data_IF_195387494835
#
_entry.id   IF_195387494835
#
_cell.length_a   1.000
_cell.length_b   1.000
_cell.length_c   1.000
_cell.angle_alpha   90.00
_cell.angle_beta   90.00
_cell.angle_gamma   90.00
#
_symmetry.space_group_name_H-M   'P 1'
#
loop_
_entity.id
_entity.type
_entity.pdbx_description
1 polymer ?
#
# COMPACT_ATOMS: atom_id res chain seq x y z
N UNK A 1 13.43 22.99 -28.96
CA UNK A 1 14.84 22.21 -29.29
C UNK A 1 14.40 20.76 -29.63
N UNK A 2 15.52 20.09 -30.54
CA UNK A 2 15.65 18.91 -30.66
C UNK A 2 16.73 18.40 -29.88
N UNK A 3 16.45 17.57 -29.05
CA UNK A 3 18.38 16.52 -28.72
C UNK A 3 18.05 15.59 -28.60
N UNK A 4 19.35 15.05 -28.65
CA UNK A 4 19.41 13.24 -28.45
C UNK A 4 18.80 12.75 -27.51
N UNK A 5 18.43 11.35 -26.97
CA UNK A 5 17.90 10.97 -25.92
C UNK A 5 18.64 10.49 -24.54
N UNK A 6 19.97 9.85 -25.17
CA UNK A 6 21.36 10.36 -24.23
C UNK A 6 21.43 11.24 -23.55
N UNK A 7 21.33 12.39 -24.41
CA UNK A 7 21.64 13.87 -23.78
C UNK A 7 20.45 14.40 -22.70
N UNK A 8 19.14 13.67 -22.73
CA UNK A 8 18.15 13.83 -21.91
C UNK A 8 18.33 13.09 -20.34
N UNK A 9 19.36 12.20 -20.47
CA UNK A 9 19.40 12.07 -18.95
C UNK A 9 20.73 12.43 -18.48
N UNK A 10 21.01 13.27 -18.99
CA UNK A 10 22.35 14.39 -18.53
C UNK A 10 21.69 15.24 -18.26
N UNK A 11 20.87 16.14 -18.88
CA UNK A 11 20.14 17.44 -19.15
C UNK A 11 19.04 17.21 -17.57
N UNK A 12 18.22 16.46 -17.93
CA UNK A 12 17.01 15.86 -17.06
C UNK A 12 16.84 15.07 -15.76
N UNK A 13 17.04 15.89 -14.51
CA UNK A 13 16.81 14.80 -13.28
C UNK A 13 15.30 14.40 -12.93
N UNK A 14 14.42 14.87 -13.54
CA UNK A 14 13.11 14.71 -13.75
C UNK A 14 11.96 14.82 -14.89
N UNK A 15 11.01 14.06 -14.98
CA UNK A 15 10.18 14.46 -15.95
C UNK A 15 8.72 14.26 -15.69
N UNK A 16 7.65 15.11 -15.91
CA UNK A 16 6.03 15.10 -14.90
C UNK A 16 5.59 14.59 -16.56
N UNK A 17 4.64 13.57 -16.39
CA UNK A 17 3.59 13.17 -17.53
C UNK A 17 2.16 13.37 -16.88
N UNK A 18 1.63 14.49 -17.13
CA UNK A 18 0.25 14.52 -17.26
C UNK A 18 -0.57 13.66 -18.55
N UNK A 19 -1.01 12.66 -17.59
CA UNK A 19 -1.64 11.45 -18.39
C UNK A 19 -3.27 11.85 -18.51
N UNK A 20 -3.76 12.93 -18.33
CA UNK A 20 -5.06 13.46 -18.98
C UNK A 20 -5.81 12.62 -20.61
N UNK A 21 -6.28 11.90 -20.86
CA UNK A 21 -6.93 11.65 -22.27
C UNK A 21 -8.22 11.79 -21.65
N UNK A 22 -8.61 12.38 -23.05
CA UNK A 22 -10.24 13.71 -23.09
C UNK A 22 -10.76 12.07 -23.34
N UNK A 23 -10.70 11.00 -23.96
CA UNK A 23 -11.61 10.00 -24.51
C UNK A 23 -11.91 9.05 -22.98
N UNK A 24 -11.57 9.43 -22.04
CA UNK A 24 -11.10 8.75 -20.89
C UNK A 24 -12.39 8.90 -19.87
N UNK A 25 -12.91 7.64 -19.09
CA UNK A 25 -13.97 7.50 -18.22
C UNK A 25 -13.08 8.43 -16.74
N UNK A 26 -14.07 8.87 -16.08
CA UNK A 26 -13.18 9.72 -14.97
C UNK A 26 -14.06 9.54 -13.45
N UNK A 27 -13.90 8.95 -12.61
CA UNK A 27 -14.98 8.19 -11.63
C UNK A 27 -14.21 9.09 -10.41
N UNK A 28 -14.51 9.88 -9.28
CA UNK A 28 -14.28 10.32 -7.68
C UNK A 28 -15.14 10.06 -6.93
N UNK A 29 -14.53 9.56 -5.49
CA UNK A 29 -15.09 9.09 -4.35
C UNK A 29 -14.26 9.57 -3.26
N UNK A 30 -14.74 10.72 -2.30
CA UNK A 30 -13.82 11.16 -1.07
C UNK A 30 -14.40 10.46 0.26
N UNK A 31 -13.56 9.93 0.96
CA UNK A 31 -13.44 9.17 2.30
C UNK A 31 -12.29 9.88 3.08
N UNK A 32 -12.59 9.28 4.28
CA UNK A 32 -11.49 10.20 5.23
C UNK A 32 -10.55 8.68 5.71
N UNK A 33 -9.36 8.52 6.81
CA UNK A 33 -8.86 7.65 7.24
C UNK A 33 -9.20 8.59 8.99
N UNK A 34 -10.11 7.27 9.92
CA UNK A 34 -10.58 7.83 10.85
C UNK A 34 -9.59 7.31 11.85
N UNK A 35 -10.18 7.78 13.31
CA UNK A 35 -9.53 7.62 14.56
C UNK A 35 -9.83 6.36 14.69
N UNK A 36 -9.34 4.81 13.92
CA UNK A 36 -9.83 3.89 14.12
C UNK A 36 -9.67 3.16 15.61
N UNK A 37 -10.13 1.96 16.07
CA UNK A 37 -9.40 1.64 17.60
C UNK A 37 -8.42 1.60 17.60
N UNK A 38 -7.23 1.56 18.69
CA UNK A 38 -5.50 1.82 18.87
C UNK A 38 -5.13 0.89 17.94
N UNK A 39 -4.47 0.92 17.34
CA UNK A 39 -3.79 0.60 16.14
C UNK A 39 -3.51 1.33 14.85
N UNK A 40 -3.46 0.77 13.76
CA UNK A 40 -2.66 1.87 12.32
C UNK A 40 -4.28 2.11 11.84
N UNK A 41 -4.22 3.88 11.41
CA UNK A 41 -5.22 4.05 10.78
C UNK A 41 -6.16 3.40 9.64
N UNK A 42 -6.98 3.06 9.75
CA UNK A 42 -7.98 2.22 8.59
C UNK A 42 -8.99 2.64 7.65
N UNK A 43 -9.12 3.22 6.37
CA UNK A 43 -9.90 3.86 6.18
C UNK A 43 -11.17 3.47 6.39
N UNK A 44 -12.22 4.16 6.28
CA UNK A 44 -13.66 4.41 6.54
C UNK A 44 -14.64 2.81 5.49
N UNK A 45 -13.75 3.72 4.26
CA UNK A 45 -14.00 2.46 3.42
C UNK A 45 -13.22 1.41 2.38
N UNK A 46 -13.31 0.36 1.87
CA UNK A 46 -12.72 0.06 1.19
C UNK A 46 -13.90 0.20 -0.50
N UNK A 47 -13.30 -0.06 -1.59
CA UNK A 47 -13.70 -0.14 -2.79
C UNK A 47 -14.59 -1.24 -3.76
N UNK A 48 -15.63 -2.21 -4.36
CA UNK A 48 -15.19 -2.55 -5.25
C UNK A 48 -15.44 -2.10 -6.55
N UNK A 49 -14.90 -2.65 -7.25
CA UNK A 49 -14.59 -1.95 -8.65
C UNK A 49 -15.06 -3.27 -9.56
N UNK A 50 -16.04 -2.88 -10.22
CA UNK A 50 -16.86 -3.67 -10.77
C UNK A 50 -16.25 -3.36 -12.41
N UNK A 51 -15.81 -4.17 -13.52
CA UNK A 51 -15.09 -4.13 -14.78
C UNK A 51 -15.84 -5.24 -15.85
N UNK A 52 -16.45 -4.76 -16.52
CA UNK A 52 -17.37 -5.41 -17.41
C UNK A 52 -16.50 -5.63 -19.10
N UNK A 53 -15.32 -4.90 -19.19
CA UNK A 53 -14.63 -4.84 -20.47
C UNK A 53 -13.22 -4.60 -19.97
N UNK A 54 -12.26 -5.56 -20.44
CA UNK A 54 -11.17 -5.30 -20.26
C UNK A 54 -10.28 -3.91 -20.37
N UNK A 55 -9.72 -3.24 -19.08
CA UNK A 55 -9.44 -1.83 -19.34
C UNK A 55 -8.31 -1.59 -18.81
N UNK A 56 -7.42 -0.45 -19.18
CA UNK A 56 -6.83 0.13 -18.48
C UNK A 56 -7.31 1.34 -17.68
N UNK A 57 -6.46 1.68 -16.35
CA UNK A 57 -6.71 2.44 -15.62
C UNK A 57 -5.78 3.27 -14.86
N UNK A 58 -5.88 4.20 -14.00
CA UNK A 58 -4.92 5.14 -13.58
C UNK A 58 -6.09 5.34 -12.23
N UNK A 59 -5.04 4.44 -11.12
CA UNK A 59 -5.70 5.10 -9.83
C UNK A 59 -5.41 5.66 -9.24
N UNK A 60 -5.55 6.97 -8.49
CA UNK A 60 -4.92 7.82 -7.53
C UNK A 60 -6.10 8.12 -6.04
N UNK A 61 -5.06 8.32 -5.36
CA UNK A 61 -5.29 8.94 -4.23
C UNK A 61 -4.61 10.00 -3.84
N UNK A 62 -5.70 11.31 -3.43
CA UNK A 62 -5.58 12.25 -3.51
C UNK A 62 -5.89 13.17 -2.62
N UNK A 63 -4.65 13.44 -1.89
CA UNK A 63 -4.44 14.15 -0.54
C UNK A 63 -5.05 15.89 -0.67
N UNK A 64 -5.58 16.44 0.94
CA UNK A 64 -5.69 18.31 1.00
C UNK A 64 -4.68 18.82 0.12
N UNK A 65 -4.71 20.17 -0.34
CA UNK A 65 -3.63 20.82 -0.72
C UNK A 65 -2.93 21.29 0.51
N UNK A 66 -1.57 21.31 0.81
CA UNK A 66 -0.99 22.35 1.85
C UNK A 66 -0.93 23.56 1.86
N UNK A 67 -1.63 24.28 0.64
CA UNK A 67 -2.35 25.44 0.78
C UNK A 67 -3.26 26.18 1.51
N UNK A 68 -2.60 27.16 2.42
CA UNK A 68 -3.31 27.57 3.50
C UNK A 68 -2.90 26.52 4.79
N UNK A 69 -2.52 25.53 5.23
CA UNK A 69 -1.92 24.50 5.96
C UNK A 69 -0.96 25.13 6.85
N UNK A 70 -0.71 24.78 7.91
CA UNK A 70 0.48 25.25 8.95
C UNK A 70 2.10 24.65 8.12
N UNK A 71 2.85 25.39 8.50
CA UNK A 71 4.51 24.72 7.76
C UNK A 71 4.85 23.60 8.41
N UNK A 72 4.09 22.92 9.61
CA UNK A 72 4.43 21.66 10.00
C UNK A 72 3.70 20.73 8.90
N UNK A 73 2.71 21.27 8.08
CA UNK A 73 1.73 20.21 7.36
C UNK A 73 2.52 19.67 6.34
N UNK A 74 2.13 18.26 6.79
CA UNK A 74 3.29 16.97 5.50
C UNK A 74 2.10 15.84 5.54
N UNK A 75 2.00 15.54 4.12
CA UNK A 75 1.13 14.54 3.63
C UNK A 75 1.58 13.12 4.25
N UNK A 76 0.48 12.75 4.17
CA UNK A 76 0.22 11.26 4.88
C UNK A 76 0.73 10.06 4.05
N UNK A 77 1.43 9.41 4.66
CA UNK A 77 2.06 8.00 3.71
C UNK A 77 0.86 7.31 3.20
N UNK A 78 0.54 7.82 1.96
CA UNK A 78 -0.99 6.41 1.26
C UNK A 78 -0.59 5.86 0.76
N UNK A 79 -1.16 4.66 0.95
CA UNK A 79 -1.06 3.42 -0.32
C UNK A 79 -2.09 2.77 -0.63
N UNK A 80 -1.77 2.09 -1.72
CA UNK A 80 -3.11 1.43 -2.20
C UNK A 80 -3.02 0.10 -2.57
N UNK A 81 -3.52 -1.10 -2.40
CA UNK A 81 -3.56 -2.42 -2.57
C UNK A 81 -4.93 -2.70 -3.67
N UNK A 82 -4.44 -3.01 -4.91
CA UNK A 82 -5.62 -3.33 -5.97
C UNK A 82 -5.18 -5.27 -6.42
N UNK A 83 -7.07 -6.00 -5.43
CA UNK A 83 -6.71 -7.10 -5.63
C UNK A 83 -7.79 -7.70 -6.51
N UNK A 84 -7.80 -8.35 -7.53
CA UNK A 84 -8.98 -8.97 -7.95
C UNK A 84 -9.77 -10.17 -6.57
N UNK A 85 -10.84 -10.14 -6.45
CA UNK A 85 -11.88 -10.89 -6.16
C UNK A 85 -12.28 -11.81 -6.68
N UNK A 86 -12.06 -13.57 -6.17
CA UNK A 86 -12.38 -14.69 -6.96
C UNK A 86 -13.67 -14.86 -6.32
N UNK A 87 -14.96 -15.55 -7.16
CA UNK A 87 -15.89 -15.63 -6.60
C UNK A 87 -17.41 -14.49 -7.12
N UNK A 88 -18.42 -15.17 -6.29
CA UNK A 88 -19.97 -14.40 -6.64
C UNK A 88 -19.61 -13.32 -6.83
N UNK A 89 -19.82 -12.30 -7.61
CA UNK A 89 -20.28 -10.82 -7.30
C UNK A 89 -20.79 -10.27 -6.15
N UNK A 90 -20.47 -9.24 -5.58
CA UNK A 90 -20.78 -8.71 -4.50
C UNK A 90 -20.06 -9.43 -2.89
N UNK A 91 -19.85 -10.93 -3.19
CA UNK A 91 -19.12 -10.78 -1.86
C UNK A 91 -18.07 -11.00 -1.48
N UNK A 92 -17.24 -10.21 -0.91
CA UNK A 92 -15.69 -10.50 -1.18
C UNK A 92 -15.04 -11.86 0.37
N UNK A 93 -14.75 -12.34 -0.39
CA UNK A 93 -13.42 -13.49 0.76
C UNK A 93 -12.19 -13.18 0.65
N UNK A 94 -11.63 -12.08 1.63
CA UNK A 94 -9.96 -11.88 1.61
C UNK A 94 -9.08 -13.40 1.65
N UNK A 95 -9.53 -13.90 1.85
CA UNK A 95 -8.88 -15.32 1.11
C UNK A 95 -8.71 -15.67 -0.88
N UNK A 96 -9.71 -15.08 -0.91
CA UNK A 96 -9.79 -15.42 -2.60
C UNK A 96 -9.17 -14.03 -3.51
N UNK A 97 -8.88 -13.52 -2.61
CA UNK A 97 -8.19 -11.80 -3.40
C UNK A 97 -7.14 -12.37 -3.78
N UNK A 98 -6.56 -11.52 -4.88
CA UNK A 98 -5.53 -12.02 -5.80
C UNK A 98 -4.82 -10.66 -5.77
N UNK A 99 -4.04 -10.13 -5.28
CA UNK A 99 -3.25 -8.62 -5.77
C UNK A 99 -3.17 -8.81 -6.92
N UNK A 100 -3.10 -7.61 -7.62
CA UNK A 100 -2.69 -7.27 -9.09
C UNK A 100 -2.12 -6.07 -9.39
N UNK A 101 -2.39 -4.83 -8.47
CA UNK A 101 -1.75 -4.11 -8.46
C UNK A 101 -1.38 -3.30 -7.08
N UNK A 102 -0.16 -2.60 -7.14
CA UNK A 102 -0.10 -1.96 -5.88
C UNK A 102 0.37 -0.54 -5.90
N UNK A 103 0.19 0.60 -4.67
CA UNK A 103 1.04 1.91 -4.45
C UNK A 103 1.26 1.58 -3.44
N UNK A 104 2.89 1.72 -3.39
CA UNK A 104 3.36 1.66 -2.00
C UNK A 104 3.48 3.31 -1.21
N UNK A 105 3.46 2.98 -0.13
CA UNK A 105 2.94 3.82 1.10
C UNK A 105 3.88 5.41 0.32
N UNK A 106 3.11 6.54 0.26
CA UNK A 106 4.49 7.46 -0.59
C UNK A 106 3.74 9.02 0.35
N UNK A 107 4.68 10.06 1.04
CA UNK A 107 4.18 11.05 1.03
C UNK A 107 4.12 12.10 0.60
N UNK A 108 2.84 11.97 -0.41
CA UNK A 108 2.90 13.03 -1.39
C UNK A 108 1.50 13.35 -1.62
N UNK A 109 1.56 14.68 -2.30
CA UNK A 109 -0.03 15.05 -2.45
C UNK A 109 -0.78 14.13 -3.80
N UNK A 110 -0.18 14.00 -4.29
CA UNK A 110 -0.84 12.71 -5.63
C UNK A 110 -0.48 11.61 -5.57
N UNK A 111 -0.50 10.57 -5.38
CA UNK A 111 -0.08 9.18 -5.12
C UNK A 111 -0.97 8.53 -6.39
N UNK A 112 -0.16 7.89 -7.32
CA UNK A 112 -1.00 7.29 -8.18
C UNK A 112 -0.09 5.46 -9.01
N UNK A 113 -1.03 4.68 -9.54
CA UNK A 113 -1.00 3.56 -9.90
C UNK A 113 -1.53 3.23 -11.21
N UNK A 114 -0.95 2.67 -11.72
CA UNK A 114 -1.36 2.02 -13.11
C UNK A 114 -2.23 0.46 -12.68
N UNK A 115 -3.27 -0.11 -13.40
CA UNK A 115 -4.02 -1.18 -13.01
C UNK A 115 -4.55 -1.32 -14.79
N UNK A 116 -3.68 -2.76 -15.64
CA UNK A 116 -4.48 -3.42 -16.80
C UNK A 116 -5.49 -4.14 -15.97
N UNK A 117 -6.74 -4.23 -16.26
CA UNK A 117 -8.11 -5.33 -15.67
C UNK A 117 -8.40 -5.84 -16.97
N UNK A 118 -7.19 -6.69 -17.59
CA UNK A 118 -7.12 -7.96 -18.46
C UNK A 118 -8.96 -8.66 -18.47
N UNK A 119 -9.35 -9.21 -17.34
CA UNK A 119 -10.37 -9.54 -17.86
C UNK A 119 -11.71 -9.27 -17.44
N UNK A 120 -13.00 -9.50 -18.40
CA UNK A 120 -14.15 -9.20 -18.46
C UNK A 120 -14.71 -9.64 -17.29
N UNK A 121 -15.69 -8.83 -17.20
CA UNK A 121 -16.97 -9.49 -15.72
C UNK A 121 -16.06 -9.18 -14.30
N UNK A 122 -15.16 -8.67 -14.34
CA UNK A 122 -14.50 -9.06 -13.56
C UNK A 122 -14.61 -7.87 -12.09
N UNK A 123 -14.29 -8.17 -10.75
CA UNK A 123 -14.75 -7.48 -9.76
C UNK A 123 -13.43 -7.68 -9.47
N UNK A 124 -12.79 -6.23 -8.68
CA UNK A 124 -11.69 -5.97 -8.35
C UNK A 124 -12.36 -5.10 -6.84
N UNK A 125 -11.27 -5.08 -6.28
CA UNK A 125 -11.40 -4.24 -4.65
C UNK A 125 -9.89 -3.43 -4.25
N UNK A 126 -10.20 -2.65 -4.32
CA UNK A 126 -9.04 -1.14 -3.74
C UNK A 126 -9.41 -1.24 -2.07
N UNK A 127 -8.24 -1.57 -1.73
CA UNK A 127 -7.62 -1.22 -0.44
C UNK A 127 -6.75 -0.16 -0.16
N UNK A 128 -7.56 1.22 0.04
CA UNK A 128 -5.70 2.16 0.39
C UNK A 128 -5.76 1.98 2.09
N UNK A 129 -4.29 2.44 2.46
CA UNK A 129 -3.90 2.44 4.12
C UNK A 129 -2.87 2.97 3.91
N UNK A 130 -2.77 3.15 5.31
CA UNK A 130 -1.66 4.09 5.64
C UNK A 130 -0.59 3.37 6.94
N UNK A 131 0.36 3.79 6.98
CA UNK A 131 1.43 2.43 7.89
C UNK A 131 1.42 3.36 9.66
N UNK A 132 1.58 4.59 8.74
CA UNK A 132 1.97 5.61 10.04
C UNK A 132 1.09 5.71 11.44
N UNK A 133 1.65 5.38 12.76
CA UNK A 133 0.39 5.63 13.56
C UNK A 133 0.07 6.99 13.75
N UNK A 134 -1.41 7.31 13.74
CA UNK A 134 -1.57 8.95 14.00
C UNK A 134 -2.68 8.91 14.35
N UNK A 135 -3.64 9.60 15.60
CA UNK A 135 -4.25 10.04 15.72
C UNK A 135 -5.61 10.99 14.71
N UNK A 136 -5.27 11.40 14.03
CA UNK A 136 -5.75 12.93 13.39
C UNK A 136 -6.51 11.93 12.16
N UNK A 137 -7.79 12.23 12.27
CA UNK A 137 -8.31 11.93 10.64
C UNK A 137 -8.16 12.45 9.62
N UNK A 138 -8.00 12.15 8.30
CA UNK A 138 -7.25 12.39 7.26
C UNK A 138 -8.12 12.35 6.29
N UNK A 139 -8.48 13.19 5.14
CA UNK A 139 -9.44 13.29 4.03
C UNK A 139 -8.47 12.82 2.82
N UNK A 140 -8.96 12.13 2.27
CA UNK A 140 -8.84 11.36 0.82
C UNK A 140 -9.43 11.51 -0.17
N UNK A 141 -9.25 11.82 -1.83
CA UNK A 141 -10.27 11.36 -2.99
C UNK A 141 -9.28 10.11 -3.37
N UNK A 142 -10.03 9.36 -3.92
CA UNK A 142 -10.16 8.17 -5.04
C UNK A 142 -10.49 8.66 -6.37
N UNK A 143 -9.14 8.13 -7.34
CA UNK A 143 -9.60 9.13 -8.20
C UNK A 143 -9.15 7.84 -9.48
N UNK A 144 -10.42 7.27 -10.31
CA UNK A 144 -9.61 6.65 -11.32
C UNK A 144 -10.26 7.43 -12.56
N UNK A 145 -8.96 6.98 -13.84
CA UNK A 145 -9.31 7.17 -15.00
C UNK A 145 -9.23 5.97 -15.84
N UNK A 146 -10.25 5.96 -16.43
CA UNK A 146 -10.07 4.10 -17.13
C UNK A 146 -10.57 4.32 -18.56
N UNK A 147 -10.09 3.47 -19.58
CA UNK A 147 -10.43 3.85 -21.19
C UNK A 147 -11.78 3.40 -21.24
N UNK A 148 -12.18 2.39 -20.44
CA UNK A 148 -13.75 1.88 -20.78
C UNK A 148 -14.28 2.13 -19.15
N UNK A 149 -15.47 2.21 -19.58
CA UNK A 149 -16.47 2.55 -18.18
C UNK A 149 -16.44 1.49 -17.09
N UNK A 150 -16.56 1.83 -15.92
CA UNK A 150 -16.23 1.01 -14.61
C UNK A 150 -17.13 1.59 -14.01
N UNK A 151 -17.55 0.60 -12.75
CA UNK A 151 -18.95 0.97 -11.56
C UNK A 151 -17.53 1.02 -10.58
N UNK A 152 -17.45 1.82 -9.17
CA UNK A 152 -17.24 1.73 -8.21
C UNK A 152 -18.60 1.45 -7.24
N UNK A 153 -18.22 0.67 -6.31
CA UNK A 153 -19.38 0.81 -5.49
C UNK A 153 -18.69 0.85 -3.53
N UNK A 154 -18.98 1.57 -3.00
CA UNK A 154 -18.13 2.01 -1.30
C UNK A 154 -18.71 0.53 -0.46
N UNK A 155 -17.67 0.05 -0.02
CA UNK A 155 -17.93 -1.02 0.78
C UNK A 155 -17.09 -0.89 2.70
N UNK A 156 -17.91 -1.17 3.77
CA UNK A 156 -17.16 -0.97 5.19
C UNK A 156 -15.91 -1.59 4.79
N UNK A 157 -14.82 -1.08 4.97
CA UNK A 157 -13.52 -1.70 5.26
C UNK A 157 -13.29 -3.46 5.88
N UNK A 158 -12.67 -3.55 5.66
CA UNK A 158 -12.37 -5.32 6.15
C UNK A 158 -10.71 -5.59 6.11
N UNK A 159 -10.59 -5.34 7.36
CA UNK A 159 -9.22 -5.51 8.19
C UNK A 159 -8.09 -6.30 7.55
N UNK A 160 -9.22 -8.16 7.46
CA UNK A 160 -8.59 -9.49 6.64
C UNK A 160 -8.33 -9.50 5.36
N UNK A 161 -8.78 -8.49 4.47
CA UNK A 161 -8.65 -7.99 3.27
C UNK A 161 -7.75 -7.69 2.80
N UNK A 162 -6.84 -6.61 3.82
CA UNK A 162 -6.53 -5.46 3.57
C UNK A 162 -4.85 -6.18 3.90
N UNK A 163 -4.82 -7.13 4.80
CA UNK A 163 -3.87 -7.95 5.73
C UNK A 163 -3.54 -9.08 4.64
N UNK A 164 -4.53 -9.46 3.85
CA UNK A 164 -4.15 -10.83 3.07
C UNK A 164 -3.38 -10.47 1.60
N UNK A 165 -4.21 -9.14 0.95
CA UNK A 165 -3.43 -8.46 0.01
C UNK A 165 -2.15 -8.12 0.68
N UNK A 166 -1.89 -7.67 1.55
CA UNK A 166 -0.57 -6.74 1.46
C UNK A 166 0.35 -7.94 1.69
N UNK A 167 0.32 -9.04 2.43
CA UNK A 167 1.02 -9.97 2.99
C UNK A 167 1.24 -10.50 1.84
N UNK A 168 0.39 -10.87 0.87
CA UNK A 168 0.62 -11.22 -0.24
C UNK A 168 1.41 -10.77 -1.47
N UNK A 169 1.19 -9.31 -1.01
CA UNK A 169 2.09 -8.54 -2.03
C UNK A 169 3.33 -8.04 -1.49
N UNK A 170 4.15 -7.63 -1.19
CA UNK A 170 4.87 -8.19 0.18
C UNK A 170 5.57 -9.43 -0.52
N UNK A 171 4.88 -10.67 -0.09
CA UNK A 171 5.90 -11.84 -0.46
C UNK A 171 5.80 -12.19 -2.02
N UNK A 172 5.25 -11.52 -2.80
CA UNK A 172 5.36 -11.50 -4.09
C UNK A 172 7.04 -10.34 -4.82
N UNK A 173 7.07 -9.22 -3.88
CA UNK A 173 7.84 -8.07 -4.61
C UNK A 173 9.69 -7.85 -4.17
N UNK A 174 9.66 -9.41 -3.28
CA UNK A 174 11.31 -9.81 -2.85
C UNK A 174 10.92 -10.78 -2.52
N UNK A 175 12.15 -11.32 -2.85
CA UNK A 175 12.92 -12.88 -2.84
C UNK A 175 13.14 -13.08 -1.11
N UNK A 176 12.47 -14.51 -0.64
CA UNK A 176 12.25 -14.79 0.67
C UNK A 176 13.98 -14.84 1.15
N UNK A 177 14.11 -14.79 2.24
CA UNK A 177 15.48 -14.91 3.16
C UNK A 177 15.27 -15.82 4.26
N UNK A 178 15.76 -17.06 4.64
CA UNK A 178 15.64 -17.75 5.61
C UNK A 178 16.32 -17.83 6.67
N UNK A 179 15.40 -17.26 7.58
CA UNK A 179 16.16 -17.03 8.90
C UNK A 179 16.84 -18.50 9.59
N UNK A 180 15.95 -19.33 9.40
CA UNK A 180 16.52 -20.38 10.43
C UNK A 180 15.27 -21.42 9.80
N UNK A 181 15.52 -23.12 9.59
CA UNK A 181 14.72 -24.13 9.20
C UNK A 181 13.35 -23.53 9.44
N UNK A 182 12.83 -23.38 8.10
CA UNK A 182 10.94 -23.04 8.04
C UNK A 182 10.56 -21.68 7.98
N UNK A 183 11.18 -20.86 8.47
CA UNK A 183 10.49 -19.91 8.98
C UNK A 183 11.57 -18.25 7.96
N UNK A 184 10.76 -17.78 7.12
CA UNK A 184 11.35 -16.89 5.64
C UNK A 184 10.95 -15.59 5.93
N UNK A 185 12.33 -15.10 6.03
CA UNK A 185 11.59 -12.97 6.23
C UNK A 185 11.89 -13.18 4.70
N UNK A 186 10.74 -11.83 4.50
CA UNK A 186 10.96 -11.10 3.33
C UNK A 186 10.83 -9.65 3.79
N UNK A 187 11.95 -8.87 3.60
CA UNK A 187 12.70 -7.41 3.69
C UNK A 187 12.36 -6.37 2.75
N UNK A 188 11.01 -5.92 2.33
CA UNK A 188 10.62 -4.95 1.52
C UNK A 188 10.97 -3.76 1.63
N UNK A 189 11.98 -3.43 0.90
CA UNK A 189 12.17 -1.35 1.36
C UNK A 189 11.12 -1.16 -0.31
N UNK A 190 10.10 -0.19 -0.40
CA UNK A 190 9.31 0.36 -1.49
C UNK A 190 9.30 1.76 -0.58
N UNK A 191 9.32 2.63 -1.73
CA UNK A 191 8.84 4.18 -1.29
C UNK A 191 9.75 4.45 -0.30
N UNK A 192 8.98 5.16 0.39
CA UNK A 192 8.80 5.47 2.15
C UNK A 192 8.99 4.21 3.27
N UNK A 193 8.39 2.57 2.92
CA UNK A 193 8.11 2.08 3.78
C UNK A 193 9.53 1.02 3.54
N UNK A 194 9.20 0.55 4.47
CA UNK A 194 10.13 -0.82 5.18
C UNK A 194 9.06 -2.17 5.38
N UNK A 195 8.66 -3.40 4.94
CA UNK A 195 7.70 -4.16 5.16
C UNK A 195 9.14 -5.31 5.93
N UNK A 196 7.89 -5.56 6.99
CA UNK A 196 8.93 -7.07 7.70
C UNK A 196 8.04 -7.78 7.40
N UNK A 197 8.20 -8.67 6.84
CA UNK A 197 7.08 -10.24 6.67
C UNK A 197 7.92 -11.02 7.06
N UNK A 198 7.44 -12.01 8.19
CA UNK A 198 8.04 -13.43 8.17
C UNK A 198 6.83 -14.26 7.96
N UNK A 199 6.96 -15.79 7.37
CA UNK A 199 6.75 -16.45 6.81
C UNK A 199 6.78 -17.76 7.88
N UNK A 200 5.98 -18.48 8.92
CA UNK A 200 6.46 -19.92 9.13
C UNK A 200 5.53 -20.91 8.94
N UNK A 201 6.38 -21.73 7.70
CA UNK A 201 6.51 -23.09 7.22
C UNK A 201 5.72 -24.17 7.76
N UNK A 202 7.40 -24.29 9.23
CA UNK A 202 6.15 -25.39 10.14
C UNK A 202 5.00 -25.66 10.41
N UNK A 203 4.43 -26.87 10.25
CA UNK A 203 3.51 -27.44 10.26
C UNK A 203 2.64 -27.61 12.00
N UNK A 204 3.68 -27.42 12.79
CA UNK A 204 3.64 -27.98 14.06
C UNK A 204 3.93 -26.69 15.22
N UNK A 205 5.47 -26.33 14.69
CA UNK A 205 5.48 -25.48 15.76
C UNK A 205 5.20 -24.01 15.79
N UNK A 206 5.06 -22.99 16.90
CA UNK A 206 4.90 -21.67 16.79
C UNK A 206 6.36 -20.96 16.57
N UNK A 207 6.64 -19.83 16.23
CA UNK A 207 7.97 -19.14 16.38
C UNK A 207 8.04 -18.53 17.24
N UNK A 208 8.36 -18.09 18.25
CA UNK A 208 8.37 -16.25 18.35
C UNK A 208 9.64 -15.51 18.26
N UNK A 209 9.55 -14.73 17.89
CA UNK A 209 10.55 -13.29 17.07
C UNK A 209 10.41 -12.05 17.53
N UNK A 210 11.99 -11.66 17.94
CA UNK A 210 11.84 -10.31 18.39
C UNK A 210 12.62 -9.59 17.56
N UNK A 211 12.11 -8.47 17.11
CA UNK A 211 12.79 -7.28 16.18
C UNK A 211 12.76 -6.26 16.80
N UNK A 212 14.13 -6.33 16.58
CA UNK A 212 14.73 -4.62 17.20
C UNK A 212 15.06 -4.04 16.26
N UNK A 213 14.35 -2.55 16.08
CA UNK A 213 14.94 -1.93 15.06
C UNK A 213 15.19 -0.56 15.77
N UNK A 214 15.21 -0.47 16.93
CA UNK A 214 15.99 0.76 17.62
C UNK A 214 17.02 1.27 17.48
N UNK A 215 18.11 0.89 16.66
CA UNK A 215 19.26 1.66 16.42
C UNK A 215 19.27 2.78 14.86
N UNK A 216 17.92 2.50 14.30
CA UNK A 216 17.57 3.09 13.03
C UNK A 216 17.11 4.40 13.53
N UNK A 217 16.96 5.65 12.19
CA UNK A 217 17.21 7.09 12.46
C UNK A 217 16.34 7.20 11.21
N UNK A 218 15.43 8.27 11.63
CA UNK A 218 14.22 8.50 10.34
C UNK A 218 12.99 7.93 10.67
N UNK A 219 12.91 6.49 11.30
CA UNK A 219 11.96 5.74 11.38
C UNK A 219 10.83 5.85 12.30
N UNK A 220 9.59 5.73 11.26
CA UNK A 220 8.23 5.43 13.03
C UNK A 220 7.80 4.29 12.19
N UNK A 221 7.39 3.55 13.36
CA UNK A 221 6.98 1.98 13.62
C UNK A 221 5.39 2.06 13.43
N UNK A 222 4.81 1.25 12.65
CA UNK A 222 3.47 1.02 12.23
C UNK A 222 3.11 0.74 13.51
N UNK A 223 3.84 0.42 14.63
CA UNK A 223 3.29 -0.33 16.28
C UNK A 223 3.31 0.71 17.10
N UNK A 224 4.28 1.86 17.04
CA UNK A 224 4.22 2.88 17.44
C UNK A 224 5.59 2.81 18.50
N UNK A 225 5.82 1.36 18.60
CA UNK A 225 7.40 1.16 19.24
C UNK A 225 8.23 0.51 17.72
N UNK A 226 9.96 0.82 18.06
CA UNK A 226 11.06 0.65 17.37
C UNK A 226 11.39 -1.12 17.82
N UNK A 227 10.38 -1.87 18.59
CA UNK A 227 10.94 -3.06 18.85
C UNK A 227 9.40 -3.60 19.25
N UNK A 228 9.36 -5.36 18.54
CA UNK A 228 8.32 -5.97 18.61
C UNK A 228 8.50 -7.40 19.26
N UNK A 229 8.10 -7.98 19.63
CA UNK A 229 7.81 -9.56 20.01
C UNK A 229 6.48 -10.24 19.85
N UNK A 230 6.61 -10.85 18.66
CA UNK A 230 5.49 -11.51 17.88
C UNK A 230 6.14 -13.11 18.15
N UNK A 231 4.66 -13.66 17.78
CA UNK A 231 4.51 -15.48 18.09
C UNK A 231 3.55 -15.73 16.73
N UNK A 232 4.65 -16.37 16.44
CA UNK A 232 3.96 -16.73 15.00
C UNK A 232 3.45 -18.46 14.53
N UNK A 233 2.10 -18.49 14.40
CA UNK A 233 1.73 -19.85 14.77
C UNK A 233 1.99 -20.84 13.70
N UNK A 234 1.68 -22.02 13.63
CA UNK A 234 2.45 -22.84 12.24
C UNK A 234 1.16 -22.69 10.66
N UNK A 235 2.44 -22.47 9.98
CA UNK A 235 1.62 -22.72 8.48
C UNK A 235 1.06 -21.05 8.36
N UNK A 236 1.46 -19.80 9.07
CA UNK A 236 0.70 -18.65 9.52
C UNK A 236 2.04 -17.75 8.36
N UNK A 237 1.54 -16.80 8.31
CA UNK A 237 2.87 -15.11 7.67
C UNK A 237 2.09 -14.03 8.56
N UNK A 238 3.02 -13.20 9.28
CA UNK A 238 2.85 -12.11 9.77
C UNK A 238 3.78 -11.01 9.38
N UNK A 239 2.97 -9.76 9.00
CA UNK A 239 3.60 -8.90 8.84
C UNK A 239 3.83 -8.07 9.79
N UNK A 240 5.38 -8.51 10.80
CA UNK A 240 5.28 -7.98 12.23
C UNK A 240 6.13 -6.89 12.74
N UNK A 241 6.53 -5.88 10.80
CA UNK A 241 6.57 -4.59 11.48
C UNK A 241 6.39 -3.94 9.91
N UNK A 242 6.02 -2.20 10.48
CA UNK A 242 6.51 -1.96 9.01
C UNK A 242 6.64 -0.31 9.77
N UNK A 243 8.00 0.08 8.79
CA UNK A 243 8.72 1.39 9.37
C UNK A 243 8.21 2.32 8.16
N UNK A 244 8.06 3.32 8.48
CA UNK A 244 7.59 4.45 7.63
C UNK A 244 8.71 5.41 7.60
N UNK A 245 9.67 6.25 6.82
CA UNK A 245 10.30 7.40 7.16
C UNK A 245 9.76 8.36 7.65
N UNK A 246 9.75 8.80 8.62
CA UNK A 246 9.73 10.16 9.30
C UNK A 246 9.58 11.35 8.36
N UNK A 247 8.66 11.97 8.12
CA UNK A 247 7.98 13.57 7.81
C UNK A 247 8.96 14.04 8.29
N UNK A 248 9.45 14.99 7.00
CA UNK A 248 10.51 16.30 7.16
C UNK A 248 12.21 15.00 6.80
N UNK A 249 12.61 13.94 7.14
CA UNK A 249 13.61 13.69 6.93
C UNK A 249 14.40 13.47 5.78
N UNK A 250 15.48 14.06 4.96
CA UNK A 250 16.15 13.56 3.48
C UNK A 250 16.58 12.22 3.82
N UNK A 251 17.24 11.47 4.34
CA UNK A 251 17.47 10.21 4.82
C UNK A 251 16.54 9.74 6.07
N UNK A 252 17.09 8.16 5.96
CA UNK A 252 16.85 7.19 7.07
C UNK A 252 17.89 5.94 6.90
N UNK A 253 18.32 5.56 8.27
CA UNK A 253 18.77 4.24 8.30
C UNK A 253 17.82 2.99 9.08
N UNK A 254 18.17 2.14 8.15
CA UNK A 254 17.48 0.54 8.62
C UNK A 254 18.11 -0.10 9.41
N UNK A 255 18.60 -0.21 10.79
CA UNK A 255 19.56 -1.23 11.67
C UNK A 255 18.30 -2.38 12.37
N UNK A 256 17.84 -3.71 11.77
CA UNK A 256 17.15 -4.71 12.71
C UNK A 256 17.84 -6.11 12.88
N UNK A 257 17.65 -5.67 13.86
CA UNK A 257 18.32 -7.77 14.32
C UNK A 257 16.74 -8.04 15.12
N UNK A 258 17.15 -9.46 14.71
CA UNK A 258 16.12 -10.62 14.55
C UNK A 258 16.71 -11.88 15.33
#
# INVERSE_FOLDING_TARGET
FWMQYSDFFMFFATVDVCKEQASWYSLTTSDCFGPGPPGLPYPSQMYELRVSTSTWMFISLIQPKKRGQSTEYEYRDLGLIASRASGRAGIVDARRLQPVGNLWPTMVHIAHTELLATQEQATYVLLPFSVAPRNAAMDYTLAIHSANPVCIRPRPFQAPSLNFSLHMSVATAVAAKEMFPGVWLHLHQAMDVIFVLLINADPENSVSIEVDCSESTNLMSSRGSLKTKDTLSPRTRQLVLMLIRKPGSLAYTCSCKH
#
